data_IF_706074199251
#
_entry.id   IF_706074199251
#
_cell.length_a   1.000
_cell.length_b   1.000
_cell.length_c   1.000
_cell.angle_alpha   90.00
_cell.angle_beta   90.00
_cell.angle_gamma   90.00
#
_symmetry.space_group_name_H-M   'P 1'
#
loop_
_entity.id
_entity.type
_entity.pdbx_description
1 polymer ?
#
# COMPACT_ATOMS: atom_id res chain seq x y z
N UNK A 1 7.14 21.87 7.51
CA UNK A 1 8.19 22.21 8.05
C UNK A 1 9.55 21.69 8.57
N UNK A 2 8.89 19.86 8.37
CA UNK A 2 10.19 19.09 8.49
C UNK A 2 10.31 18.59 7.24
N UNK A 3 12.00 18.18 7.16
CA UNK A 3 12.50 17.42 5.87
C UNK A 3 11.76 16.39 5.89
N UNK A 4 12.00 14.83 4.93
CA UNK A 4 12.11 14.15 4.57
C UNK A 4 12.33 13.37 5.87
N UNK A 5 13.59 13.24 6.09
CA UNK A 5 14.04 12.33 7.56
C UNK A 5 13.23 12.63 8.38
N UNK A 6 13.25 13.93 8.53
CA UNK A 6 12.71 14.32 9.93
C UNK A 6 11.29 13.95 10.19
N UNK A 7 10.69 13.62 8.55
CA UNK A 7 9.22 13.21 8.84
C UNK A 7 9.09 11.74 9.18
N UNK A 8 9.97 11.17 8.76
CA UNK A 8 10.23 9.91 9.00
C UNK A 8 10.21 9.03 10.12
N UNK A 9 11.15 10.21 10.92
CA UNK A 9 11.89 9.92 12.69
C UNK A 9 10.72 10.23 13.42
N UNK A 10 9.80 11.59 13.20
CA UNK A 10 8.94 11.60 13.87
C UNK A 10 8.07 11.21 14.68
N UNK A 11 7.70 9.80 14.14
CA UNK A 11 6.74 9.39 14.85
C UNK A 11 7.79 8.42 16.07
N UNK A 12 8.92 8.10 15.69
CA UNK A 12 9.68 7.19 16.40
C UNK A 12 10.72 8.33 17.46
N UNK A 13 10.79 9.28 17.58
CA UNK A 13 11.06 10.23 18.37
C UNK A 13 9.71 10.23 19.32
N UNK A 14 8.37 10.44 19.21
CA UNK A 14 7.55 10.63 19.94
C UNK A 14 7.55 8.99 20.82
N UNK A 15 7.72 7.82 20.33
CA UNK A 15 8.20 6.83 21.03
C UNK A 15 9.46 6.63 21.83
N UNK A 16 10.47 7.37 22.19
CA UNK A 16 11.07 8.02 22.85
C UNK A 16 12.39 7.06 22.49
N UNK A 17 12.67 6.45 20.92
CA UNK A 17 13.48 6.31 20.37
C UNK A 17 14.92 7.44 20.01
N UNK A 18 16.07 6.81 20.71
CA UNK A 18 17.24 7.57 20.31
C UNK A 18 17.34 8.43 18.92
N UNK A 19 18.07 9.05 18.48
CA UNK A 19 18.51 10.29 17.44
C UNK A 19 19.53 9.00 16.66
N UNK A 20 20.09 8.67 16.59
CA UNK A 20 21.20 7.61 16.12
C UNK A 20 20.16 6.19 15.49
N UNK A 21 19.20 5.87 16.24
CA UNK A 21 18.36 4.62 15.84
C UNK A 21 17.26 4.82 15.18
N UNK A 22 16.40 6.02 15.45
CA UNK A 22 15.47 6.82 14.94
C UNK A 22 15.97 6.66 13.51
N UNK A 23 17.17 7.99 13.20
CA UNK A 23 17.97 8.29 12.29
C UNK A 23 18.26 6.64 11.21
N UNK A 24 18.30 5.86 11.89
CA UNK A 24 19.14 4.71 10.87
C UNK A 24 17.61 3.58 10.82
N UNK A 25 17.11 3.76 11.21
CA UNK A 25 15.50 3.07 11.04
C UNK A 25 14.50 4.14 9.42
N UNK A 26 14.69 5.27 9.96
CA UNK A 26 14.05 6.13 9.47
C UNK A 26 14.94 5.72 7.85
N UNK A 27 16.00 5.53 7.97
CA UNK A 27 16.60 5.77 6.22
C UNK A 27 16.43 4.33 5.64
N UNK A 28 16.67 3.01 6.36
CA UNK A 28 15.71 1.80 6.10
C UNK A 28 14.38 2.33 4.87
N UNK A 29 13.30 2.65 5.64
CA UNK A 29 11.99 3.09 5.57
C UNK A 29 12.03 4.05 3.84
N UNK A 30 13.06 5.24 4.45
CA UNK A 30 13.75 6.18 3.41
C UNK A 30 13.61 5.18 1.67
N UNK A 31 14.99 4.55 1.94
CA UNK A 31 15.53 4.05 1.03
C UNK A 31 14.34 3.14 0.15
N UNK A 32 13.49 2.01 1.22
CA UNK A 32 12.45 1.18 0.72
C UNK A 32 11.25 2.39 -0.56
N UNK A 33 11.33 3.54 -0.07
CA UNK A 33 10.55 4.03 -0.99
C UNK A 33 11.44 5.07 -1.77
N UNK A 34 12.44 5.21 -2.36
CA UNK A 34 13.62 5.74 -2.86
C UNK A 34 13.53 7.06 -3.39
N UNK A 35 13.96 7.39 -1.79
CA UNK A 35 13.57 8.92 -1.73
C UNK A 35 14.94 9.15 -0.51
N UNK A 36 16.52 8.38 -0.91
CA UNK A 36 17.37 8.80 -0.44
C UNK A 36 18.17 10.17 -0.99
N UNK A 37 17.81 10.26 -1.87
CA UNK A 37 18.33 11.50 -3.09
C UNK A 37 17.50 13.26 -2.30
N UNK A 38 16.51 12.75 -1.20
CA UNK A 38 15.43 13.78 -0.92
C UNK A 38 15.48 13.96 0.35
N UNK A 39 16.50 13.36 1.36
CA UNK A 39 16.46 13.15 2.81
C UNK A 39 16.22 14.64 3.45
N UNK A 40 16.93 15.74 3.07
CA UNK A 40 17.12 16.96 3.30
C UNK A 40 15.91 18.01 2.69
N UNK A 41 14.97 17.51 1.54
CA UNK A 41 14.20 18.45 0.84
C UNK A 41 13.00 18.70 1.95
N UNK A 42 12.12 19.53 1.38
CA UNK A 42 11.08 19.90 2.24
C UNK A 42 9.69 19.00 1.94
N UNK A 43 8.46 19.03 2.46
CA UNK A 43 7.05 18.85 1.48
C UNK A 43 7.13 19.83 0.72
N UNK A 44 7.64 20.85 0.49
CA UNK A 44 6.90 22.34 -0.75
C UNK A 44 8.21 21.97 -1.48
N UNK A 45 8.55 20.67 -2.08
CA UNK A 45 10.56 20.59 -3.12
C UNK A 45 9.85 19.25 -3.21
N UNK A 46 8.66 18.55 -3.35
CA UNK A 46 8.74 17.27 -3.86
C UNK A 46 7.38 17.18 -4.47
N UNK A 47 7.13 16.25 -5.64
CA UNK A 47 5.98 15.74 -5.96
C UNK A 47 4.62 15.84 -5.36
N UNK A 48 3.84 14.99 -5.94
CA UNK A 48 2.55 14.48 -5.27
C UNK A 48 2.98 13.14 -4.65
N UNK A 49 3.21 12.38 -6.08
CA UNK A 49 3.69 10.60 -5.80
C UNK A 49 5.13 10.96 -4.36
N UNK A 50 6.17 11.55 -4.80
CA UNK A 50 6.87 11.86 -4.03
C UNK A 50 6.29 12.22 -2.34
N UNK A 51 5.22 13.09 -2.13
CA UNK A 51 4.82 12.84 -1.06
C UNK A 51 4.06 11.98 -0.21
N UNK A 52 3.06 11.21 -1.10
CA UNK A 52 2.96 10.22 -1.08
C UNK A 52 3.88 8.69 -0.40
N UNK A 53 5.07 8.89 -0.76
CA UNK A 53 5.79 7.80 -0.97
C UNK A 53 6.58 8.00 0.69
N UNK A 54 6.51 9.31 1.17
CA UNK A 54 7.15 9.99 2.31
C UNK A 54 5.82 9.38 3.21
N UNK A 55 4.63 9.24 3.16
CA UNK A 55 3.66 9.25 3.84
C UNK A 55 3.67 7.66 4.30
N UNK A 56 4.01 6.77 3.22
CA UNK A 56 4.31 5.52 3.36
C UNK A 56 5.34 5.06 4.14
N UNK A 57 6.43 5.97 3.88
CA UNK A 57 7.52 5.43 4.82
C UNK A 57 7.63 5.66 6.44
N UNK A 58 6.90 6.95 6.72
CA UNK A 58 6.26 7.15 8.25
C UNK A 58 5.38 6.34 8.77
N UNK A 59 4.73 5.99 8.00
CA UNK A 59 3.67 5.18 8.29
C UNK A 59 4.45 3.47 8.62
N UNK A 60 5.44 2.94 7.49
CA UNK A 60 5.97 1.91 8.08
C UNK A 60 6.83 2.14 9.39
N UNK A 61 7.93 3.19 9.48
CA UNK A 61 8.72 3.41 10.61
C UNK A 61 8.32 3.00 12.15
N UNK A 62 7.08 3.61 12.18
CA UNK A 62 6.59 3.41 13.26
C UNK A 62 6.18 1.76 13.93
N UNK A 63 6.58 1.16 12.97
CA UNK A 63 6.24 -0.36 13.17
C UNK A 63 5.01 -0.63 13.80
N UNK A 64 3.99 -0.35 13.38
CA UNK A 64 2.45 -0.25 13.73
C UNK A 64 2.20 -1.88 13.53
N UNK A 65 1.01 -2.71 14.52
CA UNK A 65 0.60 -4.01 14.41
C UNK A 65 -0.60 -4.15 13.29
N UNK A 66 -1.08 -3.03 12.70
CA UNK A 66 -2.11 -2.73 11.74
C UNK A 66 -1.82 -1.30 10.98
N UNK A 67 -1.26 -1.63 9.80
CA UNK A 67 -1.81 -0.52 8.63
C UNK A 67 -2.66 -0.18 8.18
N UNK A 68 -3.22 1.18 8.11
CA UNK A 68 -4.20 1.46 7.06
C UNK A 68 -4.17 2.20 6.03
N UNK A 69 -4.10 2.16 5.34
CA UNK A 69 -3.62 2.99 3.92
C UNK A 69 -5.10 3.01 3.10
N UNK A 70 -4.96 4.30 2.22
CA UNK A 70 -6.15 4.79 1.30
C UNK A 70 -5.51 5.38 0.14
N UNK A 71 -5.87 4.68 -0.88
CA UNK A 71 -5.49 4.97 -2.08
C UNK A 71 -3.86 4.95 -2.16
N UNK A 72 -3.22 4.28 -1.35
CA UNK A 72 -1.20 4.59 -1.42
C UNK A 72 -0.99 4.52 -2.50
N UNK A 73 -0.94 4.31 -3.79
CA UNK A 73 -0.46 4.65 -4.89
C UNK A 73 -1.11 5.33 -5.99
N UNK A 74 -1.97 6.08 -5.82
CA UNK A 74 -2.89 6.67 -6.35
C UNK A 74 -1.99 8.02 -7.29
N UNK A 75 -1.53 8.57 -6.72
CA UNK A 75 -0.44 10.43 -7.37
C UNK A 75 0.81 9.36 -7.80
N UNK A 76 1.02 8.14 -7.75
CA UNK A 76 1.82 7.26 -8.71
C UNK A 76 1.90 6.99 -9.67
N UNK A 77 3.15 7.20 -10.81
CA UNK A 77 3.39 7.16 -12.12
C UNK A 77 3.41 5.62 -12.32
N UNK A 78 2.92 4.71 -13.81
CA UNK A 78 3.08 3.43 -13.72
C UNK A 78 4.41 3.18 -13.22
N UNK A 79 5.28 3.26 -13.42
CA UNK A 79 6.88 2.65 -13.20
C UNK A 79 7.21 2.65 -11.53
N UNK A 80 6.92 3.99 -11.23
CA UNK A 80 6.90 4.00 -9.96
C UNK A 80 6.15 2.99 -8.83
N UNK A 81 4.94 3.19 -9.45
CA UNK A 81 4.02 2.54 -8.70
C UNK A 81 4.67 0.84 -8.49
N UNK A 82 4.66 0.74 -9.48
CA UNK A 82 5.46 -1.15 -10.09
C UNK A 82 6.36 -1.40 -8.82
N UNK A 83 7.41 -0.38 -8.81
CA UNK A 83 8.57 -0.80 -8.20
C UNK A 83 8.23 -0.80 -6.93
N UNK A 84 7.23 0.19 -6.42
CA UNK A 84 6.86 0.18 -4.91
C UNK A 84 5.74 -0.82 -4.49
N UNK A 85 5.01 -1.28 -5.52
CA UNK A 85 4.39 -2.49 -4.86
C UNK A 85 5.26 -4.02 -4.47
N UNK A 86 6.35 -4.10 -5.51
CA UNK A 86 7.33 -5.01 -5.21
C UNK A 86 7.92 -4.99 -4.38
N UNK A 87 8.21 -3.65 -3.59
CA UNK A 87 9.34 -3.41 -2.46
C UNK A 87 8.57 -3.53 -1.30
N UNK A 88 7.26 -3.22 -0.96
CA UNK A 88 6.11 -3.43 0.03
C UNK A 88 5.87 -5.45 -0.04
N UNK A 89 5.62 -5.38 -1.33
CA UNK A 89 5.40 -6.90 -1.30
C UNK A 89 6.43 -7.90 -0.29
N UNK A 90 8.04 -7.54 -0.77
CA UNK A 90 8.98 -8.09 -0.18
C UNK A 90 9.30 -7.14 1.43
N UNK A 91 8.95 -6.29 1.92
CA UNK A 91 8.56 -5.40 3.33
C UNK A 91 7.56 -6.75 3.88
N UNK A 92 6.59 -6.43 3.52
CA UNK A 92 5.59 -7.47 3.94
C UNK A 92 6.29 -9.06 4.44
N UNK A 93 6.62 -9.89 3.31
CA UNK A 93 6.76 -11.33 3.53
C UNK A 93 7.96 -10.97 4.57
N UNK A 94 8.80 -10.14 4.91
CA UNK A 94 9.98 -10.03 5.80
C UNK A 94 9.37 -10.14 7.21
N UNK A 95 8.44 -9.12 7.58
CA UNK A 95 7.71 -8.48 8.29
C UNK A 95 7.05 -8.53 8.82
N UNK A 96 5.92 -9.65 8.02
CA UNK A 96 4.67 -10.31 8.72
C UNK A 96 3.53 -8.95 9.08
N UNK A 97 3.30 -8.38 8.65
CA UNK A 97 2.57 -7.28 9.08
C UNK A 97 0.81 -7.23 8.65
N UNK A 98 0.01 -7.01 9.36
CA UNK A 98 -1.68 -7.14 9.18
C UNK A 98 -1.40 -5.36 8.08
N UNK A 99 -2.23 -5.45 7.07
CA UNK A 99 -2.17 -4.33 6.31
C UNK A 99 -3.27 -4.21 5.74
N UNK A 100 -4.20 -3.20 5.67
CA UNK A 100 -5.74 -2.82 5.18
C UNK A 100 -5.46 -1.94 4.40
N UNK A 101 -5.97 -1.93 2.90
CA UNK A 101 -5.80 -0.69 2.05
C UNK A 101 -6.70 -1.25 1.17
N UNK A 102 -7.21 0.77 1.15
CA UNK A 102 -8.23 1.08 0.23
C UNK A 102 -8.06 1.18 -1.25
N UNK A 103 -8.45 0.81 -2.16
CA UNK A 103 -8.24 0.93 -3.50
C UNK A 103 -9.07 0.30 -4.67
N UNK A 104 -9.06 1.56 -5.84
CA UNK A 104 -10.37 1.24 -7.15
C UNK A 104 -9.56 0.44 -7.95
N UNK A 105 -8.59 0.24 -7.88
CA UNK A 105 -7.22 -1.02 -8.62
C UNK A 105 -7.71 -2.43 -8.35
N UNK A 106 -8.39 -3.01 -9.58
CA UNK A 106 -8.47 -4.35 -8.97
C UNK A 106 -7.67 -5.67 -9.35
N UNK A 107 -6.52 -4.95 -9.94
CA UNK A 107 -5.12 -5.70 -10.02
C UNK A 107 -4.26 -5.65 -8.93
N UNK A 108 -3.91 -4.04 -8.60
CA UNK A 108 -3.72 -4.03 -6.87
C UNK A 108 -4.09 -5.01 -5.81
N UNK A 109 -5.62 -5.19 -5.73
CA UNK A 109 -6.10 -5.81 -5.10
C UNK A 109 -5.67 -7.31 -4.83
N UNK A 110 -5.79 -7.85 -6.18
CA UNK A 110 -5.14 -9.36 -6.64
C UNK A 110 -3.62 -8.96 -6.11
N UNK A 111 -2.97 -8.80 -6.57
CA UNK A 111 -1.53 -8.48 -6.47
C UNK A 111 -1.08 -8.72 -4.97
N UNK A 112 -1.63 -7.72 -4.41
CA UNK A 112 -1.26 -7.24 -2.96
C UNK A 112 -1.90 -8.15 -1.78
N UNK A 113 -3.01 -8.43 -2.05
CA UNK A 113 -4.01 -8.83 -0.74
C UNK A 113 -4.14 -10.50 -0.70
N UNK A 114 -4.13 -10.66 0.21
CA UNK A 114 -4.68 -12.40 0.76
C UNK A 114 -6.46 -12.55 0.74
N UNK A 115 -6.80 -11.08 0.69
CA UNK A 115 -8.40 -11.51 1.02
C UNK A 115 -8.99 -10.10 0.10
N UNK A 116 -9.78 -10.05 -0.72
CA UNK A 116 -10.27 -8.73 -1.14
C UNK A 116 -11.89 -8.65 -0.73
N UNK A 117 -12.38 -7.35 -0.35
CA UNK A 117 -13.50 -7.12 0.14
C UNK A 117 -14.16 -5.95 -0.61
N UNK A 118 -15.47 -6.64 -1.74
CA UNK A 118 -15.80 -6.35 -2.67
C UNK A 118 -17.09 -5.31 -1.45
N UNK A 119 -17.37 -3.89 -1.29
CA UNK A 119 -18.16 -3.31 -1.43
C UNK A 119 -19.32 -2.36 -2.45
N UNK A 120 -20.45 -2.68 -1.75
CA UNK A 120 -21.66 -1.42 -2.44
C UNK A 120 -21.35 -0.11 -2.30
N UNK A 121 -21.56 0.87 -2.82
CA UNK A 121 -21.98 2.32 -2.51
C UNK A 121 -22.15 3.23 -1.65
N UNK A 122 -23.64 2.75 -1.34
CA UNK A 122 -24.39 3.32 -0.79
C UNK A 122 -26.15 2.89 -0.29
N UNK A 123 -25.77 2.35 0.54
CA UNK A 123 -25.33 2.55 2.16
C UNK A 123 -24.13 1.90 1.89
N UNK A 124 -23.25 2.05 1.81
CA UNK A 124 -21.61 0.84 1.93
C UNK A 124 -22.08 -0.68 2.80
N UNK A 125 -22.19 -1.60 2.32
CA UNK A 125 -22.14 -2.81 2.52
C UNK A 125 -21.04 -3.60 2.07
N UNK A 126 -20.51 -4.95 2.76
CA UNK A 126 -20.39 -5.89 2.05
C UNK A 126 -20.82 -6.43 1.57
N UNK A 127 -20.21 -6.83 0.14
CA UNK A 127 -20.96 -7.13 -0.57
C UNK A 127 -20.91 -8.88 -0.99
N UNK A 128 -19.30 -8.76 -1.21
CA UNK A 128 -18.46 -9.93 -0.76
C UNK A 128 -17.68 -10.25 -0.68
N UNK A 129 -16.67 -11.41 -0.12
CA UNK A 129 -15.50 -11.43 0.49
C UNK A 129 -14.76 -12.63 -0.75
N UNK A 130 -13.63 -12.19 -1.35
CA UNK A 130 -12.80 -12.90 -2.11
C UNK A 130 -11.52 -13.23 -1.48
N UNK A 131 -11.65 -14.21 -1.12
CA UNK A 131 -9.78 -14.92 -0.75
C UNK A 131 -9.01 -15.39 -2.17
N UNK A 132 -8.04 -14.31 -2.36
CA UNK A 132 -6.99 -14.88 -3.45
C UNK A 132 -6.12 -16.12 -3.37
N UNK A 133 -6.61 -16.83 -3.67
CA UNK A 133 -5.79 -18.31 -3.73
C UNK A 133 -4.14 -18.10 -5.16
N UNK A 134 -3.81 -17.17 -4.99
CA UNK A 134 -2.37 -17.34 -5.75
C UNK A 134 -1.47 -17.27 -4.28
N UNK A 135 -0.40 -17.93 -4.78
CA UNK A 135 0.75 -18.43 -3.61
C UNK A 135 1.40 -16.92 -3.66
N UNK A 136 1.93 -16.63 -2.52
CA UNK A 136 3.31 -15.22 -2.25
C UNK A 136 4.71 -16.59 -2.28
N UNK A 137 5.66 -15.74 -3.10
CA UNK A 137 5.36 -14.68 -3.32
C UNK A 137 5.08 -14.12 -5.13
N UNK A 138 4.93 -12.83 -4.92
CA UNK A 138 4.02 -12.64 -5.85
C UNK A 138 5.27 -11.52 -6.49
N UNK A 139 4.56 -11.24 -7.64
CA UNK A 139 5.59 -9.98 -7.96
C UNK A 139 4.47 -9.73 -10.17
N UNK A 140 5.28 -8.59 -10.81
CA UNK A 140 4.55 -8.18 -11.57
C UNK A 140 3.88 -9.95 -12.86
N UNK A 141 5.01 -10.43 -12.50
CA UNK A 141 4.63 -12.29 -13.33
C UNK A 141 3.69 -12.46 -12.98
N UNK A 142 3.30 -12.26 -11.60
CA UNK A 142 2.12 -13.08 -10.90
C UNK A 142 0.72 -12.75 -12.09
N UNK A 143 0.93 -11.52 -12.42
CA UNK A 143 -0.07 -10.74 -13.39
C UNK A 143 -0.33 -11.75 -14.54
N UNK A 144 0.31 -12.30 -15.36
CA UNK A 144 0.22 -13.36 -16.56
C UNK A 144 -0.22 -14.64 -16.51
N UNK A 145 -0.81 -15.22 -14.52
CA UNK A 145 -1.15 -15.84 -14.84
C UNK A 145 -2.62 -16.28 -14.96
N UNK A 146 -3.12 -17.48 -15.74
CA UNK A 146 -4.58 -17.23 -16.00
C UNK A 146 -5.67 -17.15 -15.09
N UNK A 147 -4.91 -17.78 -13.74
CA UNK A 147 -5.83 -17.20 -12.48
C UNK A 147 -5.69 -16.06 -12.07
N UNK A 148 -4.38 -15.40 -12.12
CA UNK A 148 -4.80 -13.80 -11.57
C UNK A 148 -6.12 -13.16 -12.83
N UNK A 149 -5.97 -13.94 -13.95
CA UNK A 149 -7.02 -13.00 -15.37
C UNK A 149 -8.45 -13.48 -14.88
N UNK A 150 -8.93 -14.42 -14.47
CA UNK A 150 -10.02 -15.10 -13.61
C UNK A 150 -10.16 -13.87 -12.45
N UNK A 151 -9.62 -13.97 -11.43
CA UNK A 151 -10.15 -13.45 -10.66
C UNK A 151 -9.98 -12.33 -11.00
N UNK A 152 -9.14 -11.20 -11.59
CA UNK A 152 -9.54 -9.69 -12.29
C UNK A 152 -10.89 -9.81 -13.00
N UNK A 153 -11.18 -10.89 -13.86
CA UNK A 153 -12.76 -10.83 -14.33
C UNK A 153 -13.74 -11.07 -13.52
N UNK A 154 -13.71 -11.48 -12.65
CA UNK A 154 -14.84 -11.73 -11.40
C UNK A 154 -14.79 -10.99 -10.51
N UNK A 155 -13.60 -10.06 -9.89
CA UNK A 155 -13.80 -9.21 -9.05
C UNK A 155 -14.12 -7.80 -9.77
N UNK A 156 -13.97 -7.75 -11.34
CA UNK A 156 -14.09 -6.49 -12.21
C UNK A 156 -16.16 -6.93 -12.55
N UNK A 157 -16.21 -7.74 -13.04
CA UNK A 157 -17.68 -8.18 -12.69
C UNK A 157 -18.64 -7.53 -11.09
N UNK A 158 -18.03 -8.18 -10.65
CA UNK A 158 -18.27 -7.43 -8.89
C UNK A 158 -19.31 -5.87 -8.81
N UNK A 159 -17.88 -5.26 -9.35
CA UNK A 159 -17.63 -4.09 -9.08
C UNK A 159 -18.39 -3.15 -10.24
N UNK A 160 -18.36 -3.60 -11.47
CA UNK A 160 -19.12 -2.97 -12.38
C UNK A 160 -20.43 -3.18 -12.05
N UNK A 161 -20.74 -4.33 -11.82
CA UNK A 161 -22.34 -4.40 -11.49
C UNK A 161 -22.79 -2.96 -10.59
N UNK A 162 -21.97 -2.71 -9.47
CA UNK A 162 -22.45 -1.67 -8.93
C UNK A 162 -21.85 -0.46 -9.17
N UNK A 163 -21.02 -0.30 -10.11
CA UNK A 163 -20.80 1.02 -10.86
C UNK A 163 -22.06 1.21 -11.34
N UNK A 164 -22.71 0.54 -12.21
CA UNK A 164 -24.12 0.56 -12.76
C UNK A 164 -24.99 0.80 -11.73
N UNK A 165 -25.33 0.65 -11.08
CA UNK A 165 -26.23 0.77 -9.82
C UNK A 165 -26.18 1.75 -8.67
N UNK A 166 -24.72 2.55 -8.64
CA UNK A 166 -24.06 3.69 -7.94
C UNK A 166 -22.99 3.56 -7.29
N UNK A 167 -21.88 4.28 -7.77
CA UNK A 167 -20.51 4.81 -7.91
C UNK A 167 -19.74 3.26 -6.58
N UNK A 168 -19.23 2.62 -6.36
CA UNK A 168 -18.33 2.06 -5.92
C UNK A 168 -16.93 1.99 -5.61
N UNK A 169 -16.51 1.80 -3.65
CA UNK A 169 -15.54 1.55 -3.46
C UNK A 169 -15.03 0.03 -3.47
N UNK A 170 -13.88 -0.16 -3.75
CA UNK A 170 -13.19 -1.80 -3.38
C UNK A 170 -12.22 -1.85 -1.75
N UNK A 171 -12.60 -2.33 -1.48
CA UNK A 171 -11.85 -2.15 0.45
C UNK A 171 -11.01 -3.63 0.44
N UNK A 172 -9.55 -3.75 0.69
CA UNK A 172 -8.93 -4.59 0.95
C UNK A 172 -8.14 -4.72 1.95
N UNK A 173 -8.21 -6.20 2.94
CA UNK A 173 -7.72 -6.57 3.70
C UNK A 173 -6.62 -7.75 3.75
N UNK A 174 -5.84 -7.12 3.85
CA UNK A 174 -4.43 -8.33 3.92
C UNK A 174 -4.37 -8.56 5.03
N UNK A 175 -3.94 -10.18 5.28
CA UNK A 175 -3.39 -10.96 6.46
C UNK A 175 -3.73 -10.70 7.50
N UNK A 176 -3.75 -12.03 7.66
CA UNK A 176 -3.52 -13.09 8.76
C UNK A 176 -2.97 -14.42 8.50
N UNK A 177 -1.82 -14.89 9.23
CA UNK A 177 -0.87 -15.68 8.84
C UNK A 177 -1.27 -16.95 8.24
#
# INVERSE_FOLDING_TARGET
WLTVKKNVMFGLKLKGMKDKEAEELAMKYIKMVQLEDFVDAYPKELSGGMKQRVAIARAYAVNPSLLLMDEPFGALDAQTRTQLQTELLKTWEEEKKTCFFITHDVEEAILLASRVVVMSARPGRIKEVIDIDIPYPRNQETKMLPRFTELKNYIWQNVYKEYLEVLCSILLLVRRR
#
